data_IF_943816677047
#
_entry.id   IF_943816677047
#
_cell.length_a   1.000
_cell.length_b   1.000
_cell.length_c   1.000
_cell.angle_alpha   90.00
_cell.angle_beta   90.00
_cell.angle_gamma   90.00
#
_symmetry.space_group_name_H-M   'P 1'
#
loop_
_entity.id
_entity.type
_entity.pdbx_description
1 polymer ?
#
# COMPACT_ATOMS: atom_id res chain seq x y z
N UNK A 1 -9.03 9.47 13.02
CA UNK A 1 -7.74 8.13 13.45
C UNK A 1 -7.79 7.46 12.36
N UNK A 2 -6.56 6.64 11.68
CA UNK A 2 -6.24 5.91 10.70
C UNK A 2 -6.57 4.91 11.23
N UNK A 3 -6.75 3.72 10.74
CA UNK A 3 -7.13 2.13 10.95
C UNK A 3 -5.97 1.63 11.59
N UNK A 4 -5.79 0.81 12.64
CA UNK A 4 -4.70 0.10 13.53
C UNK A 4 -3.47 -0.18 12.20
N UNK A 5 -4.32 -0.96 11.10
CA UNK A 5 -3.65 -1.85 10.05
C UNK A 5 -2.75 -0.73 9.15
N UNK A 6 -3.35 0.39 8.76
CA UNK A 6 -2.73 1.40 8.27
C UNK A 6 -1.35 2.31 9.16
N UNK A 7 -1.75 2.62 10.09
CA UNK A 7 -0.59 3.18 11.03
C UNK A 7 0.35 2.28 11.27
N UNK A 8 0.14 1.00 11.47
CA UNK A 8 1.56 -0.30 11.68
C UNK A 8 2.03 0.01 10.38
N UNK A 9 1.37 -0.36 9.13
CA UNK A 9 2.72 -0.13 8.31
C UNK A 9 2.99 0.75 7.61
N UNK A 10 2.46 1.93 8.26
CA UNK A 10 3.43 3.32 7.93
C UNK A 10 4.73 3.50 8.68
N UNK A 11 4.72 3.12 10.42
CA UNK A 11 5.40 2.75 11.12
C UNK A 11 6.60 2.26 10.89
N UNK A 12 6.27 0.71 10.04
CA UNK A 12 6.80 0.04 9.62
C UNK A 12 8.17 0.38 8.20
N UNK A 13 7.32 0.97 7.81
CA UNK A 13 7.77 1.82 7.00
C UNK A 13 8.49 2.79 6.50
N UNK A 14 8.66 4.05 7.85
CA UNK A 14 9.59 5.02 8.74
C UNK A 14 10.51 4.07 9.19
N UNK A 15 10.48 3.11 10.19
CA UNK A 15 10.96 2.32 10.73
C UNK A 15 12.28 1.39 9.67
N UNK A 16 12.06 1.17 8.53
CA UNK A 16 12.49 0.25 7.74
C UNK A 16 12.33 -1.10 7.70
N UNK A 17 11.04 -1.20 8.85
CA UNK A 17 10.89 -2.88 8.92
C UNK A 17 9.47 -3.28 8.05
N UNK A 18 8.99 -2.86 7.05
CA UNK A 18 8.26 -2.98 6.26
C UNK A 18 8.27 -3.82 5.66
N UNK A 19 7.24 -4.94 5.73
CA UNK A 19 7.35 -5.86 4.76
C UNK A 19 7.37 -5.85 3.14
N UNK A 20 8.59 -5.56 2.57
CA UNK A 20 8.69 -5.11 1.39
C UNK A 20 9.91 -5.59 1.18
N UNK A 21 9.93 -6.15 -0.02
CA UNK A 21 11.59 -6.89 -0.86
C UNK A 21 12.75 -6.76 -0.66
N UNK A 22 12.93 -5.59 -0.01
CA UNK A 22 14.15 -5.00 0.16
C UNK A 22 14.79 -5.80 1.74
N UNK A 23 13.78 -5.25 3.10
CA UNK A 23 13.22 -6.09 4.25
C UNK A 23 13.52 -7.50 4.26
N UNK A 24 12.74 -8.01 3.28
CA UNK A 24 12.02 -9.33 3.12
C UNK A 24 13.44 -10.29 3.09
N UNK A 25 14.30 -9.96 1.90
CA UNK A 25 15.68 -10.24 1.66
C UNK A 25 16.56 -9.62 2.33
N UNK A 26 16.48 -9.41 3.27
CA UNK A 26 17.45 -8.87 4.23
C UNK A 26 17.38 -10.56 5.27
N UNK A 27 15.97 -10.57 5.69
CA UNK A 27 16.08 -10.96 6.74
C UNK A 27 15.74 -12.74 5.99
N UNK A 28 16.01 -12.55 5.37
CA UNK A 28 16.16 -14.34 4.72
C UNK A 28 14.82 -15.07 4.87
N UNK A 29 13.96 -14.08 3.97
CA UNK A 29 12.48 -14.78 4.27
C UNK A 29 12.20 -14.99 2.38
N UNK A 30 13.00 -13.75 1.76
CA UNK A 30 12.81 -13.90 0.25
C UNK A 30 13.77 -13.97 -0.67
N UNK A 31 13.42 -15.11 -1.44
CA UNK A 31 15.37 -15.28 -2.62
C UNK A 31 15.97 -14.02 -3.14
N UNK A 32 15.15 -12.67 -3.73
CA UNK A 32 15.35 -11.76 -3.66
C UNK A 32 14.80 -10.73 -3.42
N UNK A 33 14.79 -9.48 -4.09
CA UNK A 33 14.23 -8.29 -3.66
C UNK A 33 13.24 -7.27 -4.07
N UNK A 34 13.01 -8.31 -5.37
CA UNK A 34 12.12 -7.76 -6.64
C UNK A 34 10.91 -6.75 -6.47
N UNK A 35 10.77 -6.03 -6.73
CA UNK A 35 9.04 -4.79 -6.58
C UNK A 35 8.02 -6.43 -6.94
N UNK A 36 7.23 -6.29 -6.16
CA UNK A 36 6.00 -7.81 -6.43
C UNK A 36 4.87 -6.80 -7.48
N UNK A 37 5.03 -5.58 -7.32
CA UNK A 37 4.36 -4.53 -8.01
C UNK A 37 4.74 -4.51 -9.35
N UNK A 38 5.68 -4.35 -9.83
CA UNK A 38 6.22 -3.95 -11.23
C UNK A 38 7.28 -4.97 -11.80
N UNK A 39 7.76 -5.67 -10.67
CA UNK A 39 8.74 -6.97 -11.11
C UNK A 39 9.91 -6.72 -11.94
N UNK A 40 10.53 -5.16 -11.94
CA UNK A 40 11.59 -4.79 -12.53
C UNK A 40 13.22 -4.60 -11.50
N UNK A 41 12.33 -3.73 -10.65
CA UNK A 41 13.18 -2.83 -9.66
C UNK A 41 13.22 -3.54 -8.91
N UNK A 42 14.75 -3.12 -7.77
CA UNK A 42 14.40 -3.80 -5.92
C UNK A 42 13.50 -2.76 -5.64
N UNK A 43 12.47 -3.91 -4.64
CA UNK A 43 11.67 -2.96 -3.90
C UNK A 43 11.85 -2.59 -2.59
N UNK A 44 12.24 -1.19 -2.49
CA UNK A 44 12.81 -0.34 -1.55
C UNK A 44 11.45 0.89 -1.30
N UNK A 45 11.78 1.24 -0.01
CA UNK A 45 10.53 2.55 0.36
C UNK A 45 10.82 3.71 -0.94
N UNK A 46 12.09 4.16 -1.24
CA UNK A 46 12.14 4.98 -2.43
C UNK A 46 11.77 4.38 -3.71
N UNK A 47 11.65 3.39 -4.13
CA UNK A 47 11.21 2.82 -5.02
C UNK A 47 9.76 3.23 -5.21
N UNK A 48 8.88 2.42 -4.33
CA UNK A 48 7.28 2.06 -4.16
C UNK A 48 7.26 3.79 -3.87
N UNK A 49 7.44 5.37 -3.18
CA UNK A 49 7.02 6.35 -3.15
C UNK A 49 7.18 6.77 -4.39
N UNK A 50 8.38 6.74 -5.25
CA UNK A 50 8.57 7.66 -6.34
C UNK A 50 8.76 7.01 -7.86
N UNK A 51 9.10 6.14 -7.66
CA UNK A 51 9.38 5.18 -9.23
C UNK A 51 8.72 4.03 -9.95
N UNK A 52 7.80 3.23 -8.83
CA UNK A 52 7.40 1.87 -9.01
C UNK A 52 6.30 1.88 -10.05
N UNK A 53 6.55 1.58 -11.19
CA UNK A 53 5.46 1.66 -12.15
C UNK A 53 4.06 1.38 -12.08
N UNK A 54 3.68 -0.08 -11.33
CA UNK A 54 2.41 -0.05 -10.33
C UNK A 54 1.80 0.75 -10.01
N UNK A 55 2.30 1.64 -8.89
CA UNK A 55 1.57 2.60 -8.45
C UNK A 55 1.92 3.93 -8.83
N UNK A 56 1.69 4.33 -10.31
CA UNK A 56 2.29 5.54 -10.50
C UNK A 56 0.36 6.44 -10.19
N UNK A 57 -0.73 6.00 -10.92
CA UNK A 57 -1.47 6.84 -10.05
C UNK A 57 -1.42 7.17 -8.72
N UNK A 58 -1.62 6.51 -8.31
CA UNK A 58 -1.67 6.47 -6.43
C UNK A 58 -0.09 7.56 -6.01
N UNK A 59 1.08 7.67 -6.67
CA UNK A 59 1.83 8.40 -6.77
C UNK A 59 1.63 9.51 -7.07
N UNK A 60 0.95 10.00 -8.11
CA UNK A 60 0.63 10.97 -8.60
C UNK A 60 -0.66 11.80 -7.95
N UNK A 61 -1.84 10.87 -7.15
CA UNK A 61 -2.46 11.29 -5.70
C UNK A 61 -1.26 12.20 -4.44
N UNK A 62 -0.86 10.74 -4.16
CA UNK A 62 0.02 10.98 -3.40
C UNK A 62 0.81 12.88 -3.19
N UNK A 63 1.12 12.94 -4.46
CA UNK A 63 1.93 14.14 -5.14
C UNK A 63 0.88 15.14 -4.95
N UNK A 64 -0.19 14.91 -4.93
CA UNK A 64 -1.49 16.34 -5.17
C UNK A 64 -1.87 16.30 -3.76
N UNK A 65 -1.95 15.59 -2.85
CA UNK A 65 -2.52 15.26 -1.50
C UNK A 65 -1.20 15.70 -0.87
N UNK A 66 0.02 15.83 -1.28
CA UNK A 66 1.08 16.37 -0.36
C UNK A 66 1.10 18.13 -0.18
N UNK A 67 0.42 18.65 -1.85
CA UNK A 67 0.13 20.05 -1.98
C UNK A 67 -0.64 20.49 -1.24
N UNK A 68 -1.28 19.59 -1.44
CA UNK A 68 -2.45 20.34 -0.94
C UNK A 68 -2.41 20.34 0.94
N UNK A 69 -1.98 19.32 1.65
CA UNK A 69 -0.91 19.48 2.66
C UNK A 69 0.18 20.74 3.06
N UNK A 70 0.47 21.37 1.99
CA UNK A 70 1.66 22.67 1.76
C UNK A 70 2.74 21.78 2.58
N UNK A 71 3.19 20.12 1.68
CA UNK A 71 4.19 19.81 2.38
C UNK A 71 5.49 20.14 0.70
N UNK A 72 6.39 19.95 0.57
CA UNK A 72 7.33 19.91 -0.25
C UNK A 72 7.58 19.19 -0.90
N UNK A 73 7.00 18.62 -2.41
CA UNK A 73 7.24 17.59 -2.98
C UNK A 73 8.77 17.18 -3.25
N UNK A 74 8.98 15.46 -3.25
CA UNK A 74 10.22 14.95 -3.46
C UNK A 74 10.67 15.88 -4.38
N UNK A 75 11.96 16.05 -4.64
CA UNK A 75 12.69 16.50 -5.71
C UNK A 75 14.01 15.57 -5.89
N UNK A 76 14.60 15.49 -7.14
CA UNK A 76 15.36 14.27 -7.89
C UNK A 76 16.82 15.16 -7.28
N UNK A 77 16.61 16.23 -6.71
CA UNK A 77 18.45 16.80 -5.96
C UNK A 77 18.48 16.32 -4.59
N UNK A 78 16.99 15.71 -4.16
CA UNK A 78 17.11 15.50 -2.67
C UNK A 78 18.09 14.13 -2.67
N UNK A 79 18.90 13.90 -2.08
CA UNK A 79 19.47 12.25 -1.54
C UNK A 79 19.27 11.43 -0.79
N UNK A 80 18.05 11.95 0.35
CA UNK A 80 17.50 11.05 1.14
C UNK A 80 15.37 11.53 1.43
N UNK A 81 14.86 11.35 0.42
CA UNK A 81 13.80 12.26 0.37
C UNK A 81 12.42 11.82 0.85
N UNK A 82 12.82 10.16 0.74
CA UNK A 82 11.72 8.90 1.74
C UNK A 82 11.90 9.14 3.35
N UNK A 83 13.01 9.93 3.58
CA UNK A 83 13.02 10.13 5.14
C UNK A 83 12.88 11.06 5.62
N UNK A 84 12.79 12.18 5.25
CA UNK A 84 12.40 13.47 4.88
C UNK A 84 11.02 13.40 5.20
N UNK A 85 10.30 13.19 4.08
CA UNK A 85 8.70 12.59 3.59
C UNK A 85 8.11 11.60 4.83
N UNK A 86 8.79 10.57 4.96
CA UNK A 86 8.39 9.83 6.49
C UNK A 86 8.84 10.48 7.74
N UNK A 87 9.64 11.44 7.92
CA UNK A 87 9.65 12.10 9.19
C UNK A 87 8.28 13.72 9.33
N UNK A 88 7.94 13.66 8.31
CA UNK A 88 7.27 15.28 8.08
C UNK A 88 5.97 14.33 8.65
N UNK A 89 5.30 15.29 9.72
CA UNK A 89 3.98 15.02 10.47
C UNK A 89 2.98 15.74 9.69
N UNK A 90 2.86 16.80 8.79
CA UNK A 90 2.29 17.05 7.88
C UNK A 90 2.13 16.66 6.02
N UNK A 91 3.24 15.62 6.18
CA UNK A 91 3.00 14.50 5.16
C UNK A 91 2.34 12.90 5.67
N UNK A 92 1.86 12.60 7.03
CA UNK A 92 1.75 11.38 7.32
C UNK A 92 0.26 11.34 6.66
N UNK A 93 -0.43 12.37 6.52
CA UNK A 93 -2.21 12.24 6.03
C UNK A 93 -1.95 11.74 4.71
N UNK A 94 -1.19 12.26 3.75
CA UNK A 94 -1.07 11.73 2.50
C UNK A 94 -0.87 10.74 2.07
N UNK A 95 0.60 10.28 2.74
CA UNK A 95 1.22 8.48 3.19
C UNK A 95 0.23 7.59 3.55
N UNK A 96 -0.61 8.18 4.45
CA UNK A 96 -1.69 6.67 4.90
C UNK A 96 -2.57 7.07 4.09
N UNK A 97 -3.12 7.70 3.28
CA UNK A 97 -4.00 7.53 1.97
C UNK A 97 -3.23 6.53 0.46
N UNK A 98 -1.95 7.13 0.72
CA UNK A 98 -1.11 6.34 -0.57
C UNK A 98 -1.36 4.99 -0.08
N UNK A 99 -1.08 4.24 1.54
CA UNK A 99 -1.02 3.30 1.99
C UNK A 99 -2.46 2.35 2.04
N UNK A 100 -3.59 3.24 1.90
CA UNK A 100 -5.13 2.86 2.03
C UNK A 100 -5.13 2.23 0.97
N UNK A 101 -4.44 2.68 -0.62
CA UNK A 101 -4.77 3.33 -2.13
C UNK A 101 -3.53 1.56 -2.33
N UNK A 102 -3.16 0.72 -1.79
CA UNK A 102 -1.92 0.54 -2.75
C UNK A 102 -1.81 -0.96 -1.35
N UNK A 103 -1.22 -1.82 -2.20
CA UNK A 103 -0.52 -3.56 -0.91
C UNK A 103 0.61 -2.95 -0.48
N UNK A 104 0.83 -1.71 -0.47
CA UNK A 104 2.56 -1.94 -0.48
C UNK A 104 2.63 -2.26 1.74
N UNK A 105 3.64 -2.85 2.08
CA UNK A 105 4.06 -3.51 2.88
C UNK A 105 2.90 -4.22 3.48
N UNK A 106 2.08 -4.45 2.94
CA UNK A 106 0.63 -5.23 3.54
C UNK A 106 1.39 -6.66 3.89
N UNK A 107 1.37 -7.08 4.81
CA UNK A 107 1.95 -8.75 5.02
C UNK A 107 0.96 -9.90 4.39
N UNK A 108 1.59 -10.55 4.01
CA UNK A 108 1.09 -11.50 3.17
C UNK A 108 -0.04 -12.43 3.57
N UNK A 109 -0.05 -12.65 5.13
CA UNK A 109 -0.67 -13.34 6.19
C UNK A 109 -2.05 -12.14 6.06
N UNK A 110 -2.24 -11.13 5.57
CA UNK A 110 -3.35 -9.66 5.68
C UNK A 110 -4.03 -9.82 4.19
N UNK A 111 -2.85 -9.96 3.18
CA UNK A 111 -3.55 -10.26 1.68
C UNK A 111 -4.63 -11.68 2.11
N UNK A 112 -3.44 -12.39 2.49
CA UNK A 112 -4.56 -13.84 2.58
C UNK A 112 -6.45 -13.50 3.40
N UNK A 113 -6.15 -13.03 4.24
CA UNK A 113 -7.33 -12.71 5.40
C UNK A 113 -8.13 -12.01 4.36
N UNK A 114 -7.89 -11.13 3.47
CA UNK A 114 -8.72 -9.98 2.98
C UNK A 114 -9.23 -10.31 1.59
N UNK A 115 -8.69 -11.73 1.01
CA UNK A 115 -8.63 -12.15 -0.08
C UNK A 115 -10.02 -13.41 0.63
N UNK A 116 -9.94 -14.21 1.41
CA UNK A 116 -10.22 -15.20 2.10
C UNK A 116 -12.02 -14.27 2.37
N UNK A 117 -11.94 -12.58 3.06
CA UNK A 117 -12.94 -12.32 3.21
C UNK A 117 -13.85 -11.90 2.15
N UNK A 118 -13.45 -11.31 1.33
CA UNK A 118 -13.81 -10.81 -0.26
C UNK A 118 -14.29 -12.03 -1.07
N UNK A 119 -13.65 -13.21 -0.96
CA UNK A 119 -14.48 -14.14 -1.38
C UNK A 119 -15.85 -14.92 -0.41
N UNK A 120 -16.06 -15.07 0.27
CA UNK A 120 -17.18 -15.13 1.28
C UNK A 120 -18.15 -14.03 1.24
N UNK A 121 -17.34 -12.95 0.81
CA UNK A 121 -18.39 -11.38 0.33
C UNK A 121 -19.31 -11.59 -0.72
N UNK A 122 -18.46 -12.34 -1.55
CA UNK A 122 -19.30 -12.70 -2.76
C UNK A 122 -19.61 -14.07 -3.02
N UNK A 123 -19.38 -14.89 -2.57
CA UNK A 123 -20.04 -16.29 -2.13
C UNK A 123 -21.28 -16.06 -1.51
N UNK A 124 -21.79 -14.99 -0.44
CA UNK A 124 -22.71 -14.93 0.11
C UNK A 124 -23.42 -13.73 -0.97
N UNK A 125 -23.25 -12.94 -1.73
CA UNK A 125 -24.01 -12.28 -2.29
C UNK A 125 -24.54 -12.87 -3.78
N UNK A 126 -24.14 -14.66 -4.33
CA UNK A 126 -24.40 -15.29 -5.12
C UNK A 126 -26.01 -15.93 -4.44
N UNK A 127 -25.37 -16.30 -2.94
CA UNK A 127 -26.85 -16.54 -2.45
C UNK A 127 -28.18 -15.97 -2.26
N UNK A 128 -27.45 -14.27 -1.85
CA UNK A 128 -28.52 -13.67 -2.13
C UNK A 128 -29.02 -13.57 -3.69
N UNK A 129 -28.42 -13.45 -4.40
CA UNK A 129 -29.23 -13.32 -5.79
C UNK A 129 -29.67 -14.45 -6.27
N UNK A 130 -29.37 -15.54 -6.35
CA UNK A 130 -30.60 -17.05 -6.34
C UNK A 130 -31.35 -16.95 -5.68
N UNK A 131 -31.29 -16.39 -4.32
CA UNK A 131 -32.50 -16.33 -3.49
C UNK A 131 -33.82 -15.16 -4.23
N UNK A 132 -32.99 -14.15 -4.58
CA UNK A 132 -33.99 -13.37 -5.22
C UNK A 132 -34.55 -13.45 -6.67
N UNK A 133 -33.82 -14.75 -6.93
CA UNK A 133 -33.85 -15.17 -8.89
C UNK A 133 -35.62 -16.10 -8.10
N UNK A 134 -35.15 -17.33 -7.54
CA UNK A 134 -35.97 -18.26 -7.01
C UNK A 134 -37.46 -17.45 -6.43
N UNK A 135 -37.25 -16.65 -5.45
CA UNK A 135 -38.10 -15.94 -5.24
C UNK A 135 -39.58 -14.80 -5.95
N UNK A 136 -38.85 -14.40 -6.89
CA UNK A 136 -39.18 -13.75 -8.06
C UNK A 136 -40.40 -14.03 -9.66
N UNK A 137 -41.00 -15.06 -9.32
CA UNK A 137 -41.61 -15.55 -9.85
C UNK A 137 -42.93 -15.78 -9.33
N UNK A 138 -43.94 -14.54 -9.29
CA UNK A 138 -45.48 -14.38 -8.63
C UNK A 138 -45.49 -13.01 -8.94
#
# INVERSE_FOLDING_TARGET
>A
MAPKHLASRYFQLKSGHAAIGAYLHWIRVQEDATCEGCSISRETTHHLLFECREWRHQRNRLYKDLETDRVMRPTTAEEYPQGRLLGEPEATRALLQFLASTSVALPRAHLQQMAERARRDDEWGLEALEEAVRTGEG
#
